data_IF_383725494384
#
_entry.id   IF_383725494384
#
_cell.length_a   1.000
_cell.length_b   1.000
_cell.length_c   1.000
_cell.angle_alpha   90.00
_cell.angle_beta   90.00
_cell.angle_gamma   90.00
#
_symmetry.space_group_name_H-M   'P 1'
#
loop_
_entity.id
_entity.type
_entity.pdbx_description
1 polymer ?
#
# COMPACT_ATOMS: atom_id res chain seq x y z
N UNK A 1 46.26 3.78 -19.96
CA UNK A 1 45.59 2.75 -18.43
C UNK A 1 44.29 3.01 -18.36
N UNK A 2 43.71 2.74 -18.84
CA UNK A 2 42.31 3.18 -18.40
C UNK A 2 41.82 2.42 -16.97
N UNK A 3 41.42 3.33 -16.85
CA UNK A 3 40.72 2.90 -15.04
C UNK A 3 39.53 1.64 -15.38
N UNK A 4 39.99 0.66 -14.77
CA UNK A 4 38.99 -0.46 -14.41
C UNK A 4 38.10 0.04 -13.38
N UNK A 5 36.53 0.90 -13.76
CA UNK A 5 35.80 1.04 -12.73
C UNK A 5 35.39 0.24 -11.76
N UNK A 6 36.09 0.06 -10.72
CA UNK A 6 35.87 -1.04 -9.93
C UNK A 6 34.22 -1.92 -9.84
N UNK A 7 34.33 -2.55 -9.67
CA UNK A 7 32.49 -3.74 -9.92
C UNK A 7 32.44 -3.25 -8.48
N UNK A 8 30.80 -2.72 -8.62
CA UNK A 8 30.05 -2.63 -7.59
C UNK A 8 29.20 -3.40 -7.30
N UNK A 9 29.18 -3.49 -5.88
CA UNK A 9 28.16 -4.66 -5.50
C UNK A 9 27.37 -4.82 -3.83
N UNK A 10 26.19 -5.69 -4.02
CA UNK A 10 25.04 -5.38 -2.80
C UNK A 10 25.08 -6.13 -1.92
N UNK A 11 25.09 -6.59 -0.69
CA UNK A 11 24.67 -7.84 -0.58
C UNK A 11 23.32 -7.74 0.29
N UNK A 12 22.28 -8.38 0.04
CA UNK A 12 20.83 -8.19 0.82
C UNK A 12 20.66 -9.26 1.63
N UNK A 13 20.04 -9.78 2.43
CA UNK A 13 19.36 -10.61 3.40
C UNK A 13 18.21 -10.76 3.33
N UNK A 14 17.44 -11.97 3.07
CA UNK A 14 16.32 -12.24 2.68
C UNK A 14 15.30 -12.75 4.32
N UNK A 15 14.95 -12.18 5.26
CA UNK A 15 15.58 -13.13 6.58
C UNK A 15 13.93 -12.56 7.72
N UNK A 16 12.72 -12.20 7.61
CA UNK A 16 11.87 -11.27 8.25
C UNK A 16 10.64 -12.00 8.34
N UNK A 17 9.91 -12.89 9.14
CA UNK A 17 8.80 -13.85 9.08
C UNK A 17 7.24 -12.82 8.84
N UNK A 18 7.24 -11.83 8.73
CA UNK A 18 6.14 -11.08 8.58
C UNK A 18 5.89 -10.08 7.17
N UNK A 19 6.84 -9.63 6.68
CA UNK A 19 7.14 -8.50 5.36
C UNK A 19 8.41 -9.36 4.67
N UNK A 20 8.68 -10.03 4.76
CA UNK A 20 9.87 -10.75 3.90
C UNK A 20 10.19 -10.87 2.74
N UNK A 21 8.93 -10.84 1.83
CA UNK A 21 9.15 -10.55 0.49
C UNK A 21 9.13 -9.09 -0.25
N UNK A 22 8.23 -8.35 0.73
CA UNK A 22 8.37 -6.85 0.38
C UNK A 22 9.22 -5.95 0.78
N UNK A 23 9.74 -6.19 1.71
CA UNK A 23 10.96 -5.48 2.49
C UNK A 23 12.18 -5.53 1.41
N UNK A 24 12.37 -7.28 0.67
CA UNK A 24 13.54 -7.74 0.63
C UNK A 24 13.13 -7.10 -0.70
N UNK A 25 11.83 -6.95 -2.06
CA UNK A 25 11.63 -6.39 -3.06
C UNK A 25 12.21 -5.19 -3.23
N UNK A 26 11.72 -4.58 -2.11
CA UNK A 26 11.89 -3.01 -1.94
C UNK A 26 13.34 -2.49 -2.22
N UNK A 27 14.12 -3.44 -1.28
CA UNK A 27 15.53 -3.17 -0.83
C UNK A 27 16.33 -3.32 -2.12
N UNK A 28 16.14 -4.85 -2.62
CA UNK A 28 16.68 -4.91 -3.86
C UNK A 28 16.25 -3.88 -5.43
N UNK A 29 15.02 -3.50 -5.51
CA UNK A 29 15.04 -2.76 -6.44
C UNK A 29 15.42 -1.34 -6.31
N UNK A 30 15.29 -0.91 -5.01
CA UNK A 30 15.68 0.45 -4.37
C UNK A 30 17.47 0.92 -4.83
N UNK A 31 17.96 -0.31 -3.96
CA UNK A 31 19.16 -0.67 -4.25
C UNK A 31 19.63 -0.72 -5.86
N UNK A 32 19.01 -1.60 -6.89
CA UNK A 32 19.13 -1.35 -8.12
C UNK A 32 19.44 0.30 -8.78
N UNK A 33 18.37 0.61 -8.26
CA UNK A 33 18.24 1.98 -8.99
C UNK A 33 19.01 3.12 -8.43
N UNK A 34 19.45 3.09 -6.87
CA UNK A 34 20.41 4.11 -6.25
C UNK A 34 21.83 3.50 -6.54
N UNK A 35 21.88 2.96 -6.39
CA UNK A 35 23.17 2.23 -6.92
C UNK A 35 23.89 1.21 -7.54
N UNK A 36 23.26 0.61 -9.09
CA UNK A 36 23.54 0.25 -10.20
C UNK A 36 24.27 -0.96 -9.74
N UNK A 37 24.11 -1.69 -8.78
CA UNK A 37 25.19 -2.86 -8.75
C UNK A 37 25.45 -3.68 -9.45
N UNK A 38 26.36 -4.04 -9.88
CA UNK A 38 26.71 -5.18 -11.26
C UNK A 38 26.89 -6.92 -10.81
N UNK A 39 26.82 -6.84 -9.21
CA UNK A 39 26.57 -8.25 -8.10
C UNK A 39 25.94 -7.84 -6.97
N UNK A 40 24.51 -9.10 -7.29
CA UNK A 40 23.67 -8.90 -5.69
C UNK A 40 24.48 -10.62 -4.78
N UNK A 41 24.65 -10.25 -3.92
CA UNK A 41 25.09 -11.39 -3.06
C UNK A 41 23.78 -11.56 -2.20
N UNK A 42 22.64 -12.37 -2.20
CA UNK A 42 21.68 -12.47 -1.56
C UNK A 42 21.74 -13.68 -0.58
N UNK A 43 21.41 -13.07 0.87
CA UNK A 43 21.81 -14.11 1.95
C UNK A 43 20.84 -14.72 2.45
N UNK A 44 20.05 -15.74 2.58
CA UNK A 44 19.22 -16.62 2.28
C UNK A 44 18.82 -17.75 3.97
N UNK A 45 18.16 -17.84 5.06
CA UNK A 45 18.50 -19.06 5.40
C UNK A 45 17.24 -20.07 4.69
N UNK A 46 17.89 -21.64 4.72
CA UNK A 46 17.05 -22.72 4.15
C UNK A 46 15.48 -22.94 4.23
N UNK A 47 15.02 -22.33 5.88
CA UNK A 47 13.59 -22.51 5.50
C UNK A 47 12.53 -21.32 4.67
N UNK A 48 13.79 -19.90 4.23
CA UNK A 48 12.70 -19.08 3.30
C UNK A 48 13.15 -19.62 2.20
N UNK A 49 13.48 -20.83 1.72
CA UNK A 49 13.34 -21.69 0.51
C UNK A 49 12.14 -21.65 0.06
N UNK A 50 11.16 -22.37 0.67
CA UNK A 50 9.26 -22.46 0.76
C UNK A 50 9.09 -21.01 0.41
N UNK A 51 9.69 -19.97 1.48
CA UNK A 51 8.88 -18.43 0.82
C UNK A 51 9.45 -18.18 -0.29
N UNK A 52 10.41 -18.05 -0.88
CA UNK A 52 11.39 -17.86 -1.88
C UNK A 52 10.87 -18.64 -3.12
N UNK A 53 10.91 -19.53 -3.07
CA UNK A 53 9.88 -20.62 -4.17
C UNK A 53 8.15 -20.32 -3.99
N UNK A 54 7.52 -19.78 -3.39
CA UNK A 54 6.22 -19.78 -3.51
C UNK A 54 6.11 -18.09 -3.61
N UNK A 55 6.60 -17.57 -3.24
CA UNK A 55 6.91 -15.68 -3.18
C UNK A 55 7.56 -15.59 -5.17
N UNK A 56 6.66 -15.89 -5.90
CA UNK A 56 7.07 -15.61 -7.22
C UNK A 56 7.34 -14.46 -8.29
N UNK A 57 6.72 -13.01 -6.55
CA UNK A 57 7.70 -11.73 -7.22
C UNK A 57 9.19 -11.86 -7.24
N UNK A 58 9.62 -11.56 -5.98
CA UNK A 58 10.99 -11.81 -5.49
C UNK A 58 11.75 -12.54 -6.37
N UNK A 59 11.50 -14.38 -6.74
CA UNK A 59 12.06 -14.80 -8.11
C UNK A 59 12.17 -14.07 -9.21
N UNK A 60 10.95 -14.08 -9.49
CA UNK A 60 10.90 -13.12 -11.13
C UNK A 60 11.63 -11.85 -10.96
N UNK A 61 12.12 -10.92 -10.08
CA UNK A 61 13.00 -10.19 -9.64
C UNK A 61 14.30 -10.70 -9.72
N UNK A 62 14.86 -11.25 -9.12
CA UNK A 62 16.10 -11.89 -9.28
C UNK A 62 16.36 -12.46 -10.49
N UNK A 63 15.65 -13.02 -11.51
CA UNK A 63 15.92 -13.67 -12.84
C UNK A 63 15.47 -12.20 -13.54
N UNK A 64 14.41 -11.28 -13.31
CA UNK A 64 14.82 -9.84 -14.25
C UNK A 64 15.99 -9.29 -14.28
N UNK A 65 16.87 -9.36 -12.96
CA UNK A 65 17.89 -8.75 -12.61
C UNK A 65 19.13 -9.50 -13.48
N UNK A 66 19.27 -11.05 -13.57
CA UNK A 66 20.08 -11.57 -14.35
C UNK A 66 19.75 -11.75 -15.89
N UNK A 67 18.37 -10.98 -16.56
CA UNK A 67 18.00 -10.77 -17.86
C UNK A 67 18.84 -9.39 -17.96
N UNK A 68 18.89 -8.25 -17.27
CA UNK A 68 19.69 -7.39 -17.01
C UNK A 68 20.95 -7.47 -16.93
N UNK A 69 21.66 -8.61 -17.47
CA UNK A 69 22.89 -8.40 -17.34
C UNK A 69 23.83 -8.09 -15.37
N UNK A 70 23.11 -8.52 -14.19
CA UNK A 70 23.48 -8.25 -13.22
C UNK A 70 23.79 -9.93 -12.74
N UNK A 71 24.85 -10.28 -11.93
CA UNK A 71 25.42 -11.42 -11.51
C UNK A 71 24.40 -11.57 -9.89
N UNK A 72 23.80 -12.80 -10.38
CA UNK A 72 23.07 -13.05 -8.47
C UNK A 72 23.37 -14.35 -8.09
N UNK A 73 24.18 -13.96 -6.70
CA UNK A 73 24.10 -15.00 -6.06
C UNK A 73 23.52 -15.30 -4.89
N UNK A 74 22.92 -16.34 -5.04
CA UNK A 74 22.23 -16.86 -3.54
C UNK A 74 23.20 -17.86 -2.17
N UNK A 75 22.98 -17.00 -1.51
CA UNK A 75 23.98 -17.77 -0.39
C UNK A 75 23.01 -18.62 0.80
N UNK A 76 23.12 -19.76 1.24
CA UNK A 76 22.64 -20.08 2.64
C UNK A 76 23.33 -19.84 3.53
N UNK A 77 22.43 -19.43 4.87
CA UNK A 77 23.08 -18.31 5.94
C UNK A 77 23.01 -19.83 6.91
N UNK A 78 22.13 -21.09 6.70
CA UNK A 78 22.21 -22.22 7.65
C UNK A 78 23.01 -22.75 8.71
N UNK A 79 24.08 -22.71 8.66
CA UNK A 79 25.50 -23.30 8.91
C UNK A 79 26.26 -22.28 9.66
N UNK A 80 26.18 -21.14 9.19
CA UNK A 80 26.64 -19.83 9.56
C UNK A 80 26.17 -19.44 11.09
N UNK A 81 27.00 -20.11 11.72
CA UNK A 81 26.95 -19.75 13.25
C UNK A 81 27.99 -18.65 14.37
N UNK A 82 28.87 -18.36 13.54
CA UNK A 82 29.82 -17.53 13.96
C UNK A 82 29.78 -16.08 12.80
N UNK A 83 30.20 -15.16 13.33
CA UNK A 83 30.75 -13.82 12.83
C UNK A 83 31.90 -13.98 11.67
N UNK A 84 32.68 -14.92 12.32
CA UNK A 84 33.95 -15.42 11.47
C UNK A 84 33.57 -16.24 9.86
N UNK A 85 32.46 -16.95 10.04
CA UNK A 85 32.32 -17.47 9.00
C UNK A 85 31.20 -17.03 7.92
N UNK A 86 29.83 -15.88 9.07
CA UNK A 86 29.44 -15.12 7.95
C UNK A 86 30.52 -13.75 6.74
N UNK A 87 31.62 -13.50 7.56
CA UNK A 87 32.69 -12.39 6.51
C UNK A 87 33.09 -13.35 5.72
N UNK A 88 33.87 -14.59 6.17
CA UNK A 88 34.39 -15.19 4.95
C UNK A 88 33.45 -15.23 3.89
N UNK A 89 31.99 -15.77 3.93
CA UNK A 89 31.09 -16.01 3.47
C UNK A 89 30.92 -15.05 2.19
N UNK A 90 30.52 -13.90 2.80
CA UNK A 90 30.11 -12.25 2.39
C UNK A 90 31.92 -11.97 1.57
N UNK A 91 32.98 -11.93 2.18
CA UNK A 91 34.33 -11.71 1.67
C UNK A 91 34.83 -12.54 0.11
N UNK A 92 34.06 -13.77 0.30
CA UNK A 92 35.04 -14.94 -0.99
C UNK A 92 33.82 -14.18 -2.00
N UNK A 93 32.79 -14.38 -1.98
CA UNK A 93 31.65 -13.25 -3.21
C UNK A 93 32.14 -12.02 -3.26
N UNK A 94 32.88 -11.28 -2.48
CA UNK A 94 32.58 -9.99 -3.20
C UNK A 94 33.90 -9.55 -3.19
N UNK A 95 35.27 -10.42 -3.59
CA UNK A 95 36.82 -10.26 -3.14
C UNK A 95 36.67 -9.21 -4.64
N UNK A 96 36.07 -9.60 -5.74
CA UNK A 96 36.26 -8.80 -6.63
C UNK A 96 35.42 -7.53 -6.87
N UNK A 97 35.13 -7.05 -6.05
CA UNK A 97 34.25 -5.80 -5.38
C UNK A 97 35.04 -4.49 -5.23
N UNK A 98 34.98 -3.79 -5.86
CA UNK A 98 35.79 -2.50 -5.38
C UNK A 98 35.22 -1.43 -3.84
N UNK A 99 33.70 -1.68 -4.26
CA UNK A 99 32.63 -1.37 -3.47
C UNK A 99 31.24 -1.97 -2.83
N UNK A 100 31.11 -2.11 -1.89
CA UNK A 100 30.11 -3.08 -1.74
C UNK A 100 28.96 -2.35 -0.54
N UNK A 101 27.79 -2.38 -1.02
CA UNK A 101 26.91 -1.82 0.12
C UNK A 101 25.90 -2.91 0.17
N UNK A 102 26.06 -2.80 1.82
CA UNK A 102 25.47 -3.62 3.04
C UNK A 102 23.89 -3.40 3.09
N UNK A 103 23.22 -4.23 2.79
CA UNK A 103 21.82 -3.31 2.95
C UNK A 103 21.27 -4.24 4.51
N UNK A 104 21.07 -4.52 5.69
CA UNK A 104 20.66 -4.78 6.48
C UNK A 104 19.32 -5.02 6.71
N UNK A 105 18.53 -4.07 6.45
CA UNK A 105 17.21 -4.27 6.97
C UNK A 105 15.94 -5.08 6.89
N UNK A 106 16.12 -5.66 5.31
CA UNK A 106 15.22 -6.87 5.27
C UNK A 106 15.68 -8.37 6.08
N UNK A 107 16.38 -8.36 6.43
CA UNK A 107 17.51 -9.52 7.32
C UNK A 107 17.14 -9.39 8.61
N UNK A 108 17.21 -11.04 9.60
CA UNK A 108 16.85 -10.95 10.71
C UNK A 108 17.78 -10.03 11.46
N UNK A 109 17.82 -9.88 12.32
CA UNK A 109 18.53 -8.99 13.63
C UNK A 109 19.82 -9.47 13.80
N UNK A 110 20.34 -10.66 13.52
CA UNK A 110 21.64 -11.58 13.81
C UNK A 110 22.29 -11.18 12.69
N UNK A 111 21.96 -11.53 11.69
CA UNK A 111 22.46 -10.55 10.37
C UNK A 111 22.36 -9.37 10.01
N UNK A 112 22.09 -8.05 10.43
CA UNK A 112 21.64 -6.76 10.23
C UNK A 112 23.39 -6.52 11.21
N UNK A 113 23.34 -7.20 12.37
CA UNK A 113 24.36 -7.22 13.48
C UNK A 113 25.60 -7.64 12.75
N UNK A 114 25.80 -8.51 12.27
CA UNK A 114 27.27 -8.92 11.33
C UNK A 114 27.46 -8.39 10.05
N UNK A 115 26.58 -7.45 9.52
CA UNK A 115 26.85 -6.46 8.23
C UNK A 115 27.14 -5.26 8.54
N UNK A 116 26.80 -5.04 9.85
CA UNK A 116 27.20 -3.87 10.89
C UNK A 116 28.79 -4.13 11.03
N UNK A 117 28.79 -5.07 11.88
CA UNK A 117 30.37 -5.13 11.88
C UNK A 117 31.35 -5.56 10.95
N UNK A 118 30.64 -6.27 9.87
CA UNK A 118 31.61 -5.92 8.57
C UNK A 118 32.37 -5.07 8.26
N UNK A 119 31.13 -4.02 7.88
CA UNK A 119 31.44 -2.23 7.87
C UNK A 119 32.49 -1.68 8.63
N UNK A 120 32.61 -1.73 9.79
CA UNK A 120 33.10 -1.17 10.66
C UNK A 120 34.67 -1.82 10.55
N UNK A 121 34.93 -3.02 10.21
CA UNK A 121 36.17 -3.53 9.62
C UNK A 121 36.78 -2.78 8.73
N UNK A 122 36.11 -2.33 7.43
CA UNK A 122 36.75 -1.97 6.25
C UNK A 122 35.45 -0.45 5.86
N UNK A 123 35.23 0.40 6.36
CA UNK A 123 34.70 1.36 6.29
C UNK A 123 35.07 1.97 4.64
N UNK A 124 36.32 1.80 4.36
CA UNK A 124 36.33 2.36 2.66
C UNK A 124 35.49 1.07 1.47
N UNK A 125 35.89 0.12 1.56
CA UNK A 125 35.21 -0.80 0.75
C UNK A 125 33.74 -0.60 0.88
N UNK A 126 33.00 -1.10 2.53
CA UNK A 126 31.64 -1.37 2.82
C UNK A 126 30.57 0.36 3.24
N UNK A 127 29.93 -0.35 2.92
CA UNK A 127 28.81 1.19 3.14
C UNK A 127 27.47 0.11 3.48
N UNK A 128 26.90 0.68 4.52
CA UNK A 128 25.88 0.40 5.13
C UNK A 128 24.69 0.96 4.42
N UNK A 129 23.52 0.21 4.25
CA UNK A 129 22.46 1.13 3.64
C UNK A 129 21.19 0.67 4.50
N UNK A 130 20.30 1.58 4.93
CA UNK A 130 19.14 1.37 5.58
C UNK A 130 17.93 2.06 4.95
N UNK A 131 17.06 0.89 4.66
CA UNK A 131 15.61 1.39 3.94
C UNK A 131 14.67 1.99 5.25
N UNK A 132 13.48 2.65 5.30
CA UNK A 132 12.83 2.58 6.00
C UNK A 132 11.74 2.63 5.06
N UNK A 133 10.68 1.18 5.52
CA UNK A 133 9.85 1.09 4.56
C UNK A 133 8.82 1.62 5.24
N UNK A 134 7.79 2.42 4.54
CA UNK A 134 6.82 3.14 5.06
C UNK A 134 5.69 2.12 4.69
N UNK A 135 5.85 0.82 4.61
CA UNK A 135 4.74 -0.49 4.58
C UNK A 135 3.84 0.00 5.94
N UNK A 136 2.58 1.41 5.17
CA UNK A 136 1.71 1.25 6.33
C UNK A 136 0.42 0.11 5.70
N UNK A 137 -1.01 0.51 5.76
CA UNK A 137 -1.79 -0.42 4.71
C UNK A 137 -1.81 -1.41 3.65
N UNK A 138 -0.78 -0.59 2.65
CA UNK A 138 -0.33 -1.11 1.05
C UNK A 138 1.07 -2.16 1.77
N UNK A 139 1.16 -2.97 3.18
CA UNK A 139 1.97 -3.94 2.98
C UNK A 139 1.83 -5.11 2.29
N UNK A 140 0.93 -4.99 1.10
CA UNK A 140 1.16 -5.71 0.20
C UNK A 140 1.48 -4.94 -1.06
N UNK A 141 1.81 -3.78 -1.30
CA UNK A 141 2.81 -3.22 -2.09
C UNK A 141 3.92 -2.84 -1.94
N UNK A 142 4.90 -2.87 -2.42
CA UNK A 142 6.43 -2.91 -2.66
C UNK A 142 6.98 -1.67 -3.55
N UNK A 143 8.15 -1.52 -3.18
CA UNK A 143 8.61 -0.99 -4.70
C UNK A 143 8.75 -1.64 -5.53
N UNK A 144 8.56 -1.14 -7.15
CA UNK A 144 8.35 0.03 -7.36
C UNK A 144 6.97 0.68 -7.58
N UNK A 145 5.76 -0.20 -7.11
CA UNK A 145 4.23 0.37 -7.03
C UNK A 145 4.10 1.10 -5.93
N UNK A 146 4.74 1.45 -5.09
CA UNK A 146 4.60 2.65 -3.84
C UNK A 146 5.26 3.66 -4.36
N UNK A 147 5.16 4.92 -3.82
CA UNK A 147 5.70 6.26 -4.28
C UNK A 147 7.29 6.00 -3.64
N UNK A 148 7.82 6.67 -4.34
CA UNK A 148 9.76 6.40 -4.24
C UNK A 148 9.54 7.41 -2.68
N UNK A 149 9.13 8.39 -2.13
CA UNK A 149 9.61 9.04 -1.06
C UNK A 149 9.23 7.81 -0.02
N UNK A 150 8.21 7.14 -0.07
CA UNK A 150 8.02 6.21 1.17
C UNK A 150 9.17 5.03 1.48
N UNK A 151 10.17 4.76 0.55
CA UNK A 151 10.97 4.19 0.55
C UNK A 151 12.28 4.67 0.83
N UNK A 152 12.30 5.52 2.39
CA UNK A 152 13.25 6.04 2.71
C UNK A 152 14.55 5.81 2.69
N UNK A 153 15.76 6.46 2.43
CA UNK A 153 17.19 5.85 2.49
C UNK A 153 17.99 6.66 3.61
N UNK A 154 18.86 5.71 4.41
CA UNK A 154 20.09 6.43 5.68
C UNK A 154 21.10 5.54 4.79
N UNK A 155 22.44 6.12 4.54
CA UNK A 155 23.74 5.29 4.32
C UNK A 155 24.67 5.96 5.36
N UNK A 156 25.79 4.88 6.13
CA UNK A 156 26.51 5.20 6.69
C UNK A 156 28.02 4.79 5.97
N UNK A 157 28.71 5.26 5.94
CA UNK A 157 28.87 6.84 6.06
C UNK A 157 27.45 7.77 5.21
N UNK A 158 27.11 8.85 5.84
CA UNK A 158 26.63 9.89 5.38
C UNK A 158 26.72 9.82 4.21
N UNK A 159 26.49 9.69 2.49
CA UNK A 159 26.31 10.12 1.34
C UNK A 159 25.78 10.90 0.55
N UNK A 160 24.30 11.79 1.52
CA UNK A 160 23.56 12.77 1.08
C UNK A 160 23.58 13.12 -0.02
N UNK A 161 23.25 14.17 -0.87
CA UNK A 161 22.91 14.32 -2.25
C UNK A 161 23.72 13.54 -3.52
N UNK A 162 25.15 12.91 -2.73
CA UNK A 162 25.52 12.36 -3.89
C UNK A 162 24.86 10.63 -4.75
N UNK A 163 24.17 10.72 -4.10
CA UNK A 163 23.18 9.42 -4.52
C UNK A 163 22.06 10.29 -5.50
N UNK A 164 22.39 9.87 -6.70
CA UNK A 164 21.68 10.25 -7.71
C UNK A 164 20.95 9.04 -8.42
N UNK A 165 20.08 8.57 -8.34
CA UNK A 165 18.72 7.66 -8.86
C UNK A 165 19.09 7.83 -9.99
N UNK A 166 19.13 6.19 -10.53
CA UNK A 166 18.99 6.08 -11.99
C UNK A 166 17.40 5.40 -12.65
N UNK A 167 16.72 6.29 -12.75
CA UNK A 167 15.64 5.87 -13.03
C UNK A 167 15.04 5.09 -14.31
N UNK A 168 16.30 5.34 -15.04
CA UNK A 168 16.28 4.10 -16.60
C UNK A 168 16.14 2.71 -16.27
N UNK A 169 17.06 2.77 -14.82
CA UNK A 169 17.43 0.70 -14.42
C UNK A 169 15.74 0.42 -14.25
N UNK A 170 15.06 1.02 -14.01
CA UNK A 170 14.01 0.55 -13.81
C UNK A 170 12.85 -0.20 -14.96
N UNK A 171 13.49 0.69 -16.21
CA UNK A 171 12.78 -0.02 -17.17
C UNK A 171 13.97 -0.96 -18.03
N UNK A 172 14.82 -1.48 -17.21
CA UNK A 172 15.26 -2.89 -17.83
C UNK A 172 14.66 -3.90 -16.89
N UNK A 173 13.92 -3.50 -15.99
CA UNK A 173 12.88 -4.83 -15.11
C UNK A 173 11.78 -4.39 -15.47
N UNK A 174 11.32 -3.69 -16.53
CA UNK A 174 9.49 -3.29 -16.96
C UNK A 174 8.97 -4.70 -17.41
N UNK A 175 9.60 -5.39 -17.93
CA UNK A 175 8.67 -6.57 -18.13
C UNK A 175 8.33 -7.34 -16.84
N UNK A 176 9.65 -7.44 -16.21
CA UNK A 176 9.00 -8.09 -14.87
C UNK A 176 8.12 -7.57 -13.85
N UNK A 177 8.05 -6.17 -13.67
CA UNK A 177 7.06 -4.93 -12.92
C UNK A 177 5.60 -5.34 -13.85
N UNK A 178 5.86 -5.43 -15.26
CA UNK A 178 4.14 -5.92 -15.43
C UNK A 178 3.50 -7.22 -15.50
N UNK A 179 4.70 -8.46 -15.43
CA UNK A 179 4.35 -9.38 -15.44
C UNK A 179 3.59 -9.63 -13.77
N UNK A 180 4.26 -8.98 -13.08
CA UNK A 180 3.42 -9.12 -11.39
C UNK A 180 2.44 -8.50 -11.38
N UNK A 181 2.66 -7.24 -11.92
CA UNK A 181 0.88 -6.44 -12.26
C UNK A 181 -0.19 -7.50 -12.81
N UNK A 182 0.42 -8.57 -13.90
CA UNK A 182 -0.69 -8.95 -15.19
C UNK A 182 -2.10 -10.06 -14.23
N UNK A 183 -1.04 -10.49 -12.96
CA UNK A 183 -1.85 -10.69 -12.45
C UNK A 183 -3.03 -10.33 -11.64
N UNK A 184 -3.02 -9.00 -11.48
CA UNK A 184 -3.78 -7.95 -10.40
C UNK A 184 -4.53 -6.88 -11.58
N UNK A 185 -4.05 -7.07 -12.79
CA UNK A 185 -3.83 -6.06 -13.98
C UNK A 185 -5.50 -5.48 -14.03
N UNK A 186 -6.88 -6.06 -13.87
CA UNK A 186 -8.06 -5.57 -13.61
C UNK A 186 -8.45 -4.92 -11.97
N UNK A 187 -7.92 -5.26 -11.20
CA UNK A 187 -8.02 -4.69 -10.28
C UNK A 187 -7.76 -3.31 -9.52
N UNK A 188 -8.60 -2.90 -9.03
CA UNK A 188 -8.52 -1.39 -8.72
C UNK A 188 -7.13 -0.81 -7.94
N UNK A 189 -6.29 -1.92 -7.56
CA UNK A 189 -5.15 -1.57 -6.37
C UNK A 189 -4.54 -1.91 -7.96
N UNK A 190 -4.36 -3.08 -8.55
CA UNK A 190 -3.31 -3.00 -9.93
C UNK A 190 -3.27 -1.67 -10.05
N UNK A 191 -4.40 -1.17 -11.08
CA UNK A 191 -4.34 0.40 -11.41
C UNK A 191 -3.43 1.36 -10.71
N UNK A 192 -3.66 1.36 -9.26
CA UNK A 192 -2.88 2.08 -8.39
C UNK A 192 -1.72 1.95 -9.00
N UNK A 193 -0.78 0.65 -8.49
CA UNK A 193 -0.08 0.63 -8.62
C UNK A 193 0.91 0.53 -9.98
N UNK A 194 0.23 0.10 -10.87
CA UNK A 194 0.58 0.42 -12.24
C UNK A 194 1.16 2.34 -12.15
N UNK A 195 0.02 3.35 -12.18
CA UNK A 195 0.08 4.40 -12.59
C UNK A 195 1.38 5.02 -11.46
N UNK A 196 1.31 4.42 -10.09
CA UNK A 196 2.76 4.88 -9.39
C UNK A 196 4.02 4.50 -9.82
N UNK A 197 4.43 3.01 -10.18
CA UNK A 197 5.27 2.37 -10.93
C UNK A 197 5.35 3.27 -12.52
N UNK A 198 4.71 3.89 -13.35
CA UNK A 198 4.80 4.41 -14.28
C UNK A 198 5.30 6.13 -13.93
N UNK A 199 4.96 6.71 -12.72
CA UNK A 199 5.63 7.89 -12.56
C UNK A 199 6.54 7.83 -11.98
N UNK A 200 6.89 7.04 -11.00
CA UNK A 200 8.09 6.51 -10.40
C UNK A 200 9.30 6.26 -11.69
N UNK A 201 8.72 5.62 -12.51
CA UNK A 201 9.70 5.67 -13.88
C UNK A 201 10.34 6.72 -14.80
N UNK A 202 9.39 7.86 -14.41
CA UNK A 202 9.72 9.12 -14.87
C UNK A 202 10.50 10.29 -14.43
N UNK A 203 10.39 10.06 -13.27
CA UNK A 203 11.69 10.85 -12.57
C UNK A 203 10.77 10.92 -10.45
N UNK A 204 11.25 11.81 -9.78
CA UNK A 204 11.29 11.91 -8.40
C UNK A 204 10.46 13.71 -8.44
N UNK A 205 10.19 13.17 -7.26
CA UNK A 205 9.35 14.37 -6.44
C UNK A 205 9.05 14.34 -5.36
N UNK A 206 9.06 15.43 -4.66
CA UNK A 206 8.81 15.32 -2.53
C UNK A 206 7.49 15.07 -2.56
N UNK A 207 6.55 14.93 -3.11
CA UNK A 207 4.95 14.45 -2.94
C UNK A 207 4.59 13.97 -3.80
N UNK A 208 3.03 13.79 -4.64
CA UNK A 208 2.04 13.52 -5.54
C UNK A 208 1.33 15.12 -5.35
N UNK A 209 0.87 15.46 -6.77
CA UNK A 209 -0.13 16.01 -7.49
C UNK A 209 -1.26 15.42 -8.18
N UNK A 210 -2.35 16.14 -7.83
CA UNK A 210 -3.51 14.93 -8.74
C UNK A 210 -3.82 16.78 -9.45
N UNK A 211 -3.64 16.19 -10.95
CA UNK A 211 -4.28 17.31 -11.81
C UNK A 211 -5.84 16.68 -12.77
N UNK A 212 -6.35 17.74 -12.73
CA UNK A 212 -7.71 17.76 -13.88
C UNK A 212 -7.59 19.05 -14.72
N UNK A 213 -8.08 18.27 -15.90
CA UNK A 213 -7.67 19.08 -17.24
C UNK A 213 -6.32 20.01 -16.92
N UNK A 214 -5.38 19.75 -16.18
CA UNK A 214 -4.06 20.46 -16.15
C UNK A 214 -4.12 21.10 -14.87
N UNK A 215 -5.31 21.51 -14.13
CA UNK A 215 -5.01 22.58 -13.23
C UNK A 215 -5.14 21.06 -12.01
N UNK A 216 -4.39 21.97 -10.78
CA UNK A 216 -3.97 21.13 -10.16
C UNK A 216 -4.96 21.43 -8.74
N UNK A 217 -5.20 20.00 -7.98
CA UNK A 217 -6.85 20.21 -7.78
C UNK A 217 -6.53 19.59 -6.12
N UNK A 218 -5.41 19.07 -6.02
CA UNK A 218 -4.71 18.38 -4.72
C UNK A 218 -3.31 18.30 -4.42
N UNK A 219 -2.48 18.38 -3.36
CA UNK A 219 -1.26 17.88 -3.85
C UNK A 219 -0.48 17.91 -2.03
N UNK A 220 0.79 16.66 -1.71
CA UNK A 220 0.84 16.15 -0.69
C UNK A 220 1.45 17.46 0.34
N UNK A 221 1.90 17.93 0.13
CA UNK A 221 2.71 19.66 0.65
C UNK A 221 1.42 20.13 1.71
N UNK A 222 0.46 20.61 0.60
CA UNK A 222 -0.98 21.56 1.25
C UNK A 222 -2.16 20.48 0.46
N UNK A 223 -2.21 19.45 1.69
CA UNK A 223 -3.36 18.42 1.16
C UNK A 223 -4.90 19.20 1.86
N UNK A 224 -5.24 19.95 1.25
CA UNK A 224 -6.57 20.57 1.45
C UNK A 224 -7.91 19.93 1.29
N UNK A 225 -8.10 19.00 2.11
CA UNK A 225 -9.42 18.65 1.61
C UNK A 225 -10.81 19.32 1.04
N UNK A 226 -10.81 20.19 2.26
CA UNK A 226 -11.86 21.29 1.75
C UNK A 226 -11.09 22.18 0.44
N UNK A 227 -10.28 22.52 0.14
CA UNK A 227 -9.99 23.08 -0.74
C UNK A 227 -10.62 22.44 -2.80
N UNK A 228 -10.09 20.92 -2.53
CA UNK A 228 -10.66 19.73 -3.15
C UNK A 228 -12.17 19.63 -3.10
N UNK A 229 -12.93 19.86 -2.26
CA UNK A 229 -14.49 19.53 -2.20
C UNK A 229 -14.43 20.89 -3.33
N UNK A 230 -14.35 22.36 -2.92
CA UNK A 230 -14.64 23.52 -3.61
C UNK A 230 -13.87 23.47 -4.96
N UNK A 231 -12.92 22.94 -5.70
CA UNK A 231 -12.63 23.02 -6.96
C UNK A 231 -12.82 21.80 -7.82
N UNK A 232 -13.06 21.09 -7.05
CA UNK A 232 -13.49 19.96 -7.82
C UNK A 232 -14.97 19.67 -7.63
N UNK A 233 -15.61 19.84 -6.34
CA UNK A 233 -17.27 20.81 -6.46
C UNK A 233 -17.79 21.44 -7.45
N UNK A 234 -17.44 22.84 -7.82
CA UNK A 234 -17.36 23.99 -9.10
C UNK A 234 -17.32 23.46 -10.06
N UNK A 235 -16.33 22.46 -10.25
CA UNK A 235 -16.18 21.35 -11.85
C UNK A 235 -17.05 21.20 -12.20
N UNK A 236 -17.53 20.18 -11.41
CA UNK A 236 -18.10 18.69 -11.85
C UNK A 236 -19.73 18.70 -11.34
N UNK A 237 -19.91 19.63 -10.07
CA UNK A 237 -21.18 19.61 -9.48
C UNK A 237 -22.60 19.61 -10.16
N UNK A 238 -22.74 20.24 -10.95
CA UNK A 238 -23.61 20.79 -11.91
C UNK A 238 -23.90 19.42 -13.23
N UNK A 239 -22.85 19.02 -12.92
CA UNK A 239 -22.96 17.72 -13.83
C UNK A 239 -22.97 16.06 -13.72
N UNK A 240 -21.86 16.52 -12.77
CA UNK A 240 -21.81 14.69 -11.72
C UNK A 240 -23.23 14.88 -11.20
N UNK A 241 -23.83 15.99 -10.34
CA UNK A 241 -24.94 15.49 -9.65
C UNK A 241 -26.10 15.07 -10.88
N UNK A 242 -26.09 15.91 -11.91
CA UNK A 242 -26.94 14.68 -13.09
C UNK A 242 -26.64 13.22 -12.89
N UNK A 243 -25.42 13.14 -13.52
CA UNK A 243 -25.46 11.12 -13.07
C UNK A 243 -25.00 10.56 -11.98
N UNK A 244 -24.64 11.31 -10.66
CA UNK A 244 -25.04 10.71 -9.59
C UNK A 244 -26.34 10.89 -8.74
N UNK A 245 -26.88 11.96 -8.56
CA UNK A 245 -28.36 12.33 -7.64
C UNK A 245 -29.39 11.42 -8.47
N UNK A 246 -29.28 11.77 -9.81
CA UNK A 246 -30.87 12.10 -10.62
C UNK A 246 -31.02 12.92 -10.53
N UNK A 247 -32.23 13.37 -10.86
CA UNK A 247 -32.83 14.75 -10.65
C UNK A 247 -33.92 15.04 -9.97
N UNK A 248 -32.93 14.51 -8.72
CA UNK A 248 -33.53 14.79 -7.30
C UNK A 248 -32.56 15.44 -6.78
N UNK A 249 -33.42 16.66 -6.24
CA UNK A 249 -33.25 18.26 -5.91
C UNK A 249 -31.76 18.02 -5.36
N UNK A 250 -30.98 19.59 -5.43
CA UNK A 250 -30.11 20.39 -5.08
C UNK A 250 -29.28 20.45 -3.50
N UNK A 251 -29.38 19.26 -2.87
CA UNK A 251 -29.50 19.21 -1.55
C UNK A 251 -28.30 17.87 -1.28
N UNK A 252 -27.19 17.20 -2.15
CA UNK A 252 -26.60 15.83 -2.04
C UNK A 252 -25.51 15.86 -2.72
N UNK A 253 -24.98 17.04 -3.33
CA UNK A 253 -24.18 17.43 -3.70
C UNK A 253 -22.41 17.23 -3.31
N UNK A 254 -22.57 16.81 -1.72
CA UNK A 254 -21.52 16.54 -0.99
C UNK A 254 -21.03 15.17 -0.97
N UNK A 255 -22.15 14.04 -0.96
CA UNK A 255 -21.76 12.68 -0.59
C UNK A 255 -21.20 12.01 -1.37
N UNK A 256 -20.96 11.88 -2.29
CA UNK A 256 -20.25 11.19 -3.65
C UNK A 256 -18.24 11.08 -2.87
N UNK A 257 -18.27 12.83 -3.26
CA UNK A 257 -16.61 12.78 -3.18
C UNK A 257 -16.35 12.66 -2.14
N UNK A 258 -17.00 12.66 -1.21
CA UNK A 258 -16.76 12.50 0.62
C UNK A 258 -16.06 10.74 0.62
N UNK A 259 -17.43 10.44 0.00
CA UNK A 259 -17.37 8.55 0.33
C UNK A 259 -15.95 8.64 -0.93
N UNK A 260 -15.38 8.58 -1.92
CA UNK A 260 -14.47 8.62 -2.59
C UNK A 260 -13.08 8.97 -1.80
N UNK A 261 -13.44 10.27 -0.89
CA UNK A 261 -12.19 10.93 -0.23
C UNK A 261 -11.97 9.97 0.98
N UNK A 262 -12.91 9.42 1.47
CA UNK A 262 -12.94 8.24 2.27
C UNK A 262 -12.68 7.14 2.03
N UNK A 263 -12.60 6.41 1.09
CA UNK A 263 -12.34 4.79 0.13
C UNK A 263 -10.67 5.60 -0.11
N UNK A 264 -10.12 7.09 -0.16
CA UNK A 264 -8.95 6.63 -0.52
C UNK A 264 -8.15 6.97 0.44
N UNK A 265 -8.66 6.66 1.64
CA UNK A 265 -7.64 6.76 2.86
C UNK A 265 -7.54 8.17 3.12
N UNK A 266 -7.96 9.38 2.22
CA UNK A 266 -7.55 10.73 2.59
C UNK A 266 -7.78 11.27 4.06
N UNK A 267 -8.55 10.73 4.84
CA UNK A 267 -8.94 11.04 6.51
C UNK A 267 -8.27 10.03 7.15
N UNK A 268 -7.90 11.01 8.63
CA UNK A 268 -7.88 10.21 9.96
C UNK A 268 -9.15 9.31 10.46
N UNK A 269 -8.82 8.09 10.90
CA UNK A 269 -9.71 7.12 11.56
C UNK A 269 -9.08 7.23 12.64
N UNK A 270 -10.41 7.55 13.77
CA UNK A 270 -10.09 7.43 15.22
C UNK A 270 -10.84 5.74 15.42
N UNK A 271 -10.81 4.88 16.52
CA UNK A 271 -11.78 4.27 17.59
C UNK A 271 -11.97 5.32 18.92
N UNK A 272 -13.23 5.09 19.53
CA UNK A 272 -13.92 5.29 20.21
C UNK A 272 -14.48 4.34 21.16
N UNK A 273 -13.63 4.14 22.70
CA UNK A 273 -13.86 2.98 23.80
C UNK A 273 -14.58 3.97 24.45
N UNK A 274 -15.79 3.33 24.94
CA UNK A 274 -16.72 3.63 26.33
C UNK A 274 -15.77 2.85 27.29
N UNK A 275 -15.19 4.02 28.51
CA UNK A 275 -14.58 3.27 30.16
C UNK A 275 -15.78 3.49 30.91
N UNK A 276 -15.77 3.16 31.75
CA UNK A 276 -17.32 3.31 33.16
C UNK A 276 -17.42 4.91 33.40
N UNK A 277 -16.32 5.87 33.15
CA UNK A 277 -16.51 7.25 33.71
C UNK A 277 -16.11 7.92 32.64
N UNK A 278 -16.09 7.91 31.25
CA UNK A 278 -15.42 8.42 30.21
C UNK A 278 -15.82 8.00 28.73
N UNK A 279 -15.37 8.52 27.67
CA UNK A 279 -14.88 8.36 26.60
C UNK A 279 -13.89 8.60 25.89
N UNK A 280 -13.05 7.86 25.49
CA UNK A 280 -11.50 8.12 25.20
C UNK A 280 -11.61 7.76 23.49
N UNK A 281 -11.31 8.81 23.19
CA UNK A 281 -10.65 8.40 21.23
C UNK A 281 -9.19 8.50 21.24
N UNK A 282 -8.79 7.30 20.37
CA UNK A 282 -7.37 6.53 20.18
C UNK A 282 -7.29 6.75 18.39
N UNK A 283 -6.10 7.08 17.90
CA UNK A 283 -5.66 6.56 16.38
C UNK A 283 -5.97 4.96 15.83
N UNK A 284 -6.59 5.01 15.12
CA UNK A 284 -7.03 3.52 14.67
C UNK A 284 -5.53 2.58 14.62
N UNK A 285 -4.48 3.68 14.45
CA UNK A 285 -3.10 2.87 14.08
C UNK A 285 -2.66 2.06 15.60
N UNK A 286 -3.11 2.39 16.67
CA UNK A 286 -2.53 1.62 17.83
C UNK A 286 -3.56 0.36 18.04
N UNK A 287 -4.28 -0.13 17.33
CA UNK A 287 -4.71 -1.34 17.02
C UNK A 287 -3.86 -2.45 16.14
N UNK A 288 -2.66 -2.07 15.53
CA UNK A 288 -2.00 -2.52 14.32
C UNK A 288 -1.49 -3.93 14.56
N UNK A 289 -1.59 -4.56 16.01
CA UNK A 289 -1.41 -5.52 16.55
C UNK A 289 -2.38 -6.63 16.87
N UNK A 290 -3.62 -5.93 16.92
CA UNK A 290 -4.87 -6.87 17.14
C UNK A 290 -5.83 -7.18 16.59
N UNK A 291 -6.13 -8.26 16.86
CA UNK A 291 -7.26 -9.10 15.92
C UNK A 291 -8.23 -8.00 15.66
N UNK A 292 -8.92 -7.72 14.13
CA UNK A 292 -10.10 -5.91 14.34
C UNK A 292 -10.69 -6.97 13.31
N UNK A 293 -11.97 -6.84 13.96
CA UNK A 293 -13.26 -7.53 13.01
C UNK A 293 -13.83 -6.14 12.79
N UNK A 294 -14.55 -5.62 11.39
CA UNK A 294 -14.95 -4.90 10.66
C UNK A 294 -16.55 -5.06 10.50
N UNK A 295 -17.26 -3.61 9.96
CA UNK A 295 -18.35 -4.02 9.69
C UNK A 295 -18.22 -3.09 8.27
N UNK A 296 -19.18 -3.23 7.35
CA UNK A 296 -18.73 -2.89 6.17
C UNK A 296 -18.90 -1.53 5.83
N UNK A 297 -19.58 -0.53 6.90
CA UNK A 297 -18.79 1.14 6.82
C UNK A 297 -17.64 1.25 7.33
N UNK A 298 -16.75 0.29 7.70
CA UNK A 298 -15.27 0.97 7.45
C UNK A 298 -14.80 0.73 6.67
N UNK A 299 -14.57 -0.25 6.15
CA UNK A 299 -14.56 -0.19 3.83
C UNK A 299 -14.58 1.10 3.42
N UNK A 300 -15.80 1.61 3.44
CA UNK A 300 -16.37 2.96 3.02
C UNK A 300 -15.74 3.99 3.57
N UNK A 301 -15.00 4.32 4.96
CA UNK A 301 -14.75 5.18 5.77
C UNK A 301 -12.40 4.89 5.44
N UNK A 302 -12.10 4.07 4.48
CA UNK A 302 -11.09 3.78 4.17
C UNK A 302 -10.34 2.75 5.48
N UNK A 303 -10.65 2.09 6.32
CA UNK A 303 -9.73 1.20 7.22
C UNK A 303 -8.77 0.73 6.28
N UNK A 304 -9.20 0.20 5.11
CA UNK A 304 -8.47 -0.50 4.34
C UNK A 304 -7.04 0.33 4.22
N UNK A 305 -6.58 1.22 4.52
CA UNK A 305 -5.83 2.86 4.56
C UNK A 305 -5.14 2.15 5.93
N UNK A 306 -5.24 1.55 6.38
CA UNK A 306 -4.34 1.39 8.10
C UNK A 306 -3.67 -0.46 8.11
N UNK A 307 -2.54 -0.21 8.48
CA UNK A 307 -1.50 -1.27 8.72
C UNK A 307 -2.39 -2.05 9.77
N UNK A 308 -3.26 -2.74 9.62
CA UNK A 308 -3.89 -4.09 10.13
C UNK A 308 -3.69 -5.43 10.25
N UNK A 309 -2.69 -6.20 11.19
CA UNK A 309 -2.07 -7.16 10.87
C UNK A 309 -3.01 -8.10 10.46
N UNK A 310 -4.05 -7.96 11.56
CA UNK A 310 -4.76 -9.15 11.93
C UNK A 310 -6.15 -8.85 11.78
N UNK A 311 -6.33 -7.92 10.34
CA UNK A 311 -8.26 -7.65 9.99
C UNK A 311 -8.84 -8.81 9.23
N UNK A 312 -9.81 -8.58 10.22
CA UNK A 312 -11.18 -10.04 9.83
C UNK A 312 -12.14 -9.23 9.25
N UNK A 313 -12.65 -9.72 8.09
CA UNK A 313 -13.91 -9.19 7.09
C UNK A 313 -14.98 -10.39 7.11
N UNK A 314 -16.09 -9.97 7.97
CA UNK A 314 -16.95 -11.50 7.85
C UNK A 314 -17.42 -11.20 6.74
N UNK A 315 -17.91 -12.78 6.22
CA UNK A 315 -18.46 -12.57 4.95
C UNK A 315 -19.87 -12.25 4.84
N UNK A 316 -20.92 -11.51 6.13
CA UNK A 316 -21.78 -10.93 5.56
C UNK A 316 -21.47 -9.76 4.94
N UNK A 317 -20.00 -8.94 5.16
CA UNK A 317 -19.32 -7.71 4.81
C UNK A 317 -19.57 -7.73 2.86
N UNK A 318 -18.14 -8.89 2.74
CA UNK A 318 -18.38 -9.35 1.37
C UNK A 318 -19.72 -9.21 0.83
N UNK A 319 -20.80 -9.80 1.13
CA UNK A 319 -21.93 -9.80 0.64
C UNK A 319 -23.04 -8.57 -0.20
N UNK A 320 -22.45 -7.72 1.65
CA UNK A 320 -23.18 -6.53 1.18
C UNK A 320 -22.78 -5.57 0.09
N UNK A 321 -21.07 -5.82 -0.02
CA UNK A 321 -20.08 -5.00 -0.68
C UNK A 321 -20.71 -5.75 -2.29
N UNK A 322 -20.92 -7.07 -2.62
CA UNK A 322 -21.20 -7.90 -3.66
C UNK A 322 -22.65 -7.15 -3.82
N UNK A 323 -23.39 -7.20 -2.77
CA UNK A 323 -25.05 -6.86 -3.54
C UNK A 323 -24.90 -4.99 -3.84
N UNK A 324 -23.91 -4.15 -3.28
CA UNK A 324 -23.73 -2.74 -3.48
C UNK A 324 -23.52 -2.86 -5.00
N UNK A 325 -22.16 -3.44 -5.17
CA UNK A 325 -21.33 -3.55 -6.65
C UNK A 325 -22.30 -4.83 -7.67
N UNK A 326 -23.52 -5.10 -7.22
CA UNK A 326 -23.94 -5.83 -8.29
C UNK A 326 -25.59 -4.95 -8.67
N UNK A 327 -25.34 -3.88 -7.72
CA UNK A 327 -26.91 -2.80 -8.42
C UNK A 327 -26.19 -1.91 -9.77
N UNK A 328 -25.03 -2.08 -9.57
CA UNK A 328 -24.54 -1.44 -11.06
C UNK A 328 -24.44 -2.22 -12.40
N UNK A 329 -24.47 -3.41 -12.37
CA UNK A 329 -24.36 -4.63 -13.29
C UNK A 329 -25.44 -4.20 -14.52
N UNK A 330 -24.95 -4.81 -16.10
CA UNK A 330 -25.65 -4.89 -16.99
C UNK A 330 -26.81 -5.05 -17.30
N UNK A 331 -27.48 -6.34 -15.92
CA UNK A 331 -28.60 -7.31 -16.09
C UNK A 331 -29.65 -6.96 -15.33
N UNK A 332 -29.43 -5.74 -14.66
CA UNK A 332 -31.01 -5.09 -13.92
C UNK A 332 -31.16 -4.17 -14.75
N UNK A 333 -32.76 -5.23 -14.95
CA UNK A 333 -33.65 -4.22 -16.14
C UNK A 333 -34.30 -3.05 -15.45
N UNK A 334 -33.84 -2.22 -14.30
CA UNK A 334 -34.06 -1.14 -13.86
C UNK A 334 -33.11 -0.13 -13.27
N UNK A 335 -32.64 0.63 -14.65
CA UNK A 335 -31.66 1.88 -14.03
C UNK A 335 -32.31 2.95 -13.52
N UNK A 336 -32.03 2.98 -12.05
CA UNK A 336 -32.06 3.99 -11.62
C UNK A 336 -30.52 4.37 -11.10
N UNK A 337 -30.20 5.47 -11.73
CA UNK A 337 -28.74 6.69 -12.13
C UNK A 337 -28.21 6.32 -10.20
N UNK A 338 -28.99 6.33 -9.03
CA UNK A 338 -28.44 6.16 -8.17
C UNK A 338 -27.87 4.85 -7.89
N UNK A 339 -28.24 3.74 -8.79
CA UNK A 339 -28.14 2.66 -8.48
C UNK A 339 -26.63 2.25 -8.97
N UNK A 340 -26.19 3.17 -9.88
CA UNK A 340 -25.00 3.05 -11.01
C UNK A 340 -23.78 3.51 -10.00
N UNK A 341 -23.60 4.51 -9.49
CA UNK A 341 -22.99 5.16 -8.25
C UNK A 341 -22.23 3.83 -7.38
N UNK A 342 -23.33 3.96 -6.33
CA UNK A 342 -23.24 3.09 -5.64
C UNK A 342 -22.81 1.29 -5.97
N UNK A 343 -23.12 1.28 -6.91
CA UNK A 343 -22.43 -0.23 -7.97
C UNK A 343 -20.96 0.16 -8.32
N UNK A 344 -19.60 1.37 -9.14
CA UNK A 344 -18.77 1.44 -8.93
C UNK A 344 -18.05 1.68 -7.48
N UNK A 345 -18.81 2.19 -6.14
CA UNK A 345 -18.30 2.36 -5.18
C UNK A 345 -18.33 1.05 -4.60
N UNK A 346 -19.40 0.61 -4.72
CA UNK A 346 -19.46 -1.05 -4.30
C UNK A 346 -18.12 -1.85 -4.81
N UNK A 347 -18.07 -1.67 -6.39
CA UNK A 347 -16.72 -2.46 -6.85
C UNK A 347 -16.12 -2.07 -6.37
N UNK A 348 -15.26 -1.17 -6.09
CA UNK A 348 -13.88 -0.30 -5.62
C UNK A 348 -13.87 -0.60 -4.16
N UNK A 349 -14.46 -0.68 -3.30
CA UNK A 349 -14.54 -1.04 -2.12
C UNK A 349 -14.76 -2.84 -1.86
N UNK A 350 -14.96 -3.62 -2.94
CA UNK A 350 -14.83 -4.43 -2.97
C UNK A 350 -13.63 -5.29 -3.51
N UNK A 351 -12.54 -4.24 -4.36
CA UNK A 351 -11.42 -4.89 -4.77
C UNK A 351 -10.55 -4.63 -3.80
N UNK A 352 -11.00 -3.78 -2.67
CA UNK A 352 -10.11 -2.90 -2.09
C UNK A 352 -10.52 -4.06 -0.74
N UNK A 353 -11.15 -4.60 -0.59
CA UNK A 353 -11.67 -5.56 1.03
C UNK A 353 -10.65 -6.91 0.39
N UNK A 354 -10.52 -7.41 -1.04
CA UNK A 354 -10.08 -8.83 -0.85
C UNK A 354 -8.47 -8.35 -1.19
N UNK A 355 -8.13 -7.05 -1.71
CA UNK A 355 -6.52 -6.85 -1.68
C UNK A 355 -5.78 -6.90 -0.56
N UNK A 356 -6.20 -6.82 0.57
CA UNK A 356 -5.86 -6.96 1.92
C UNK A 356 -5.58 -8.58 2.49
N UNK A 357 -6.38 -9.50 1.64
CA UNK A 357 -6.01 -10.63 2.16
C UNK A 357 -6.49 -11.11 3.50
N UNK A 358 -7.53 -10.16 3.64
CA UNK A 358 -7.70 -10.20 4.95
C UNK A 358 -8.46 -11.63 5.81
N UNK A 359 -8.29 -12.28 6.95
CA UNK A 359 -9.11 -13.37 7.25
C UNK A 359 -10.74 -13.56 7.10
N UNK A 360 -10.85 -14.10 6.49
CA UNK A 360 -12.34 -14.43 6.38
C UNK A 360 -13.05 -15.12 7.25
N UNK A 361 -13.49 -14.39 7.82
CA UNK A 361 -14.54 -14.98 9.53
C UNK A 361 -16.16 -15.62 8.69
N UNK A 362 -16.37 -16.91 8.62
CA UNK A 362 -17.74 -16.87 7.93
C UNK A 362 -19.03 -16.82 9.06
N UNK A 363 -20.27 -16.04 8.55
CA UNK A 363 -21.30 -15.63 8.89
C UNK A 363 -22.48 -15.79 8.30
N UNK A 364 -23.85 -15.88 8.95
CA UNK A 364 -24.84 -15.80 8.11
C UNK A 364 -25.16 -15.02 6.94
N UNK A 365 -25.64 -14.72 5.79
CA UNK A 365 -25.93 -14.65 4.58
C UNK A 365 -27.08 -13.57 5.15
N UNK A 366 -26.92 -12.73 6.03
CA UNK A 366 -27.49 -11.60 6.46
C UNK A 366 -27.10 -10.31 6.58
N UNK A 367 -27.80 -9.31 6.91
CA UNK A 367 -27.42 -7.49 6.98
C UNK A 367 -25.93 -7.89 8.53
N UNK A 368 -24.54 -7.41 8.23
CA UNK A 368 -23.91 -7.47 9.02
C UNK A 368 -24.10 -7.15 10.44
N UNK A 369 -25.52 -5.86 10.98
CA UNK A 369 -25.86 -5.97 12.08
C UNK A 369 -26.44 -7.12 12.85
N UNK A 370 -27.05 -7.87 12.40
CA UNK A 370 -27.69 -8.96 13.03
C UNK A 370 -26.38 -10.32 12.83
N UNK A 371 -25.98 -10.38 11.51
CA UNK A 371 -24.75 -11.36 11.12
C UNK A 371 -23.28 -11.48 12.45
N UNK A 372 -22.76 -10.27 12.57
CA UNK A 372 -21.75 -10.34 13.12
C UNK A 372 -21.99 -11.03 14.85
N UNK A 373 -22.79 -10.12 15.64
CA UNK A 373 -23.53 -10.78 16.91
C UNK A 373 -23.48 -12.04 17.20
N UNK A 374 -23.97 -13.34 15.93
CA UNK A 374 -23.92 -14.28 15.78
C UNK A 374 -22.72 -15.21 15.38
N UNK A 375 -21.26 -14.59 15.18
CA UNK A 375 -20.13 -15.04 14.64
C UNK A 375 -20.31 -16.00 16.39
N UNK A 376 -19.09 -16.95 15.65
CA UNK A 376 -18.64 -17.98 17.00
C UNK A 376 -17.74 -17.39 18.19
N UNK A 377 -17.99 -17.26 19.26
CA UNK A 377 -17.15 -16.65 19.96
C UNK A 377 -15.52 -17.15 19.79
N UNK A 378 -15.38 -18.47 19.93
CA UNK A 378 -14.09 -18.75 19.74
C UNK A 378 -13.00 -18.10 18.44
N UNK A 379 -13.96 -17.41 17.48
CA UNK A 379 -13.26 -17.57 15.76
C UNK A 379 -12.99 -15.77 16.54
N UNK A 380 -13.37 -15.15 17.04
CA UNK A 380 -13.21 -13.62 17.61
C UNK A 380 -13.24 -12.84 18.77
N UNK A 381 -12.65 -13.94 19.87
CA UNK A 381 -12.76 -13.89 20.90
C UNK A 381 -10.85 -13.01 20.92
N UNK A 382 -11.09 -12.43 22.22
CA UNK A 382 -10.24 -11.22 22.28
C UNK A 382 -10.25 -10.07 21.51
N UNK A 383 -10.77 -9.95 20.41
CA UNK A 383 -11.10 -9.15 18.90
C UNK A 383 -11.43 -8.05 19.92
N UNK A 384 -11.21 -6.96 18.89
CA UNK A 384 -11.80 -5.27 18.97
C UNK A 384 -12.84 -5.74 17.48
N UNK A 385 -13.89 -5.34 18.00
CA UNK A 385 -14.86 -5.29 17.03
C UNK A 385 -15.69 -3.79 16.69
N UNK A 386 -15.10 -3.43 15.30
CA UNK A 386 -15.08 -2.07 15.00
C UNK A 386 -16.93 -1.82 14.20
N UNK A 387 -17.22 -0.75 14.17
CA UNK A 387 -18.38 -0.45 13.37
C UNK A 387 -18.81 1.37 13.20
N UNK A 388 -18.88 2.06 12.06
CA UNK A 388 -19.51 3.77 12.43
C UNK A 388 -20.84 3.26 12.50
N UNK A 389 -21.39 2.35 12.28
CA UNK A 389 -22.94 2.50 13.02
C UNK A 389 -22.91 2.62 13.93
N UNK A 390 -23.97 3.83 14.88
CA UNK A 390 -24.07 3.65 15.97
C UNK A 390 -25.24 2.72 16.19
N UNK A 391 -26.16 2.38 15.72
CA UNK A 391 -27.52 1.03 16.23
C UNK A 391 -27.18 0.03 15.78
N UNK A 392 -26.09 -0.50 14.90
CA UNK A 392 -25.00 -2.06 15.08
C UNK A 392 -24.18 -1.86 16.64
N UNK A 393 -23.54 -0.59 17.10
CA UNK A 393 -22.63 -0.29 18.34
C UNK A 393 -23.86 -0.30 19.37
N UNK A 394 -24.75 -0.01 19.73
CA UNK A 394 -25.42 -0.44 20.88
C UNK A 394 -26.75 -2.00 20.36
N UNK A 395 -26.58 -2.52 19.26
CA UNK A 395 -27.05 -3.76 19.53
C UNK A 395 -25.93 -4.84 19.84
N UNK A 396 -24.78 -4.47 19.38
CA UNK A 396 -23.73 -5.62 19.94
C UNK A 396 -22.94 -5.47 21.11
N UNK A 397 -23.24 -3.94 22.01
CA UNK A 397 -22.89 -3.99 23.16
C UNK A 397 -23.31 -4.61 24.16
N UNK A 398 -25.03 -4.94 23.25
CA UNK A 398 -26.31 -5.49 24.27
C UNK A 398 -26.11 -7.08 24.03
N UNK A 399 -25.60 -7.58 23.43
CA UNK A 399 -25.22 -9.25 23.02
C UNK A 399 -24.16 -9.68 23.73
N UNK A 400 -24.48 -10.97 23.80
CA UNK A 400 -23.35 -12.02 24.36
C UNK A 400 -22.17 -11.60 23.87
N UNK A 401 -21.27 -11.19 22.65
CA UNK A 401 -20.27 -11.10 21.85
C UNK A 401 -19.50 -10.14 23.05
N UNK A 402 -20.14 -8.55 23.43
CA UNK A 402 -19.36 -7.69 24.19
C UNK A 402 -18.97 -8.33 25.53
N UNK A 403 -18.72 -9.72 25.99
CA UNK A 403 -18.46 -10.37 26.81
C UNK A 403 -16.99 -10.74 26.53
N UNK A 404 -16.70 -11.20 25.47
CA UNK A 404 -15.18 -11.67 24.87
C UNK A 404 -14.79 -11.02 23.91
N UNK A 405 -15.30 -9.73 23.40
CA UNK A 405 -14.82 -8.72 22.62
C UNK A 405 -14.83 -7.55 23.09
N UNK A 406 -13.89 -6.56 22.62
CA UNK A 406 -13.93 -5.12 22.65
C UNK A 406 -14.83 -4.30 21.91
N UNK A 407 -15.76 -4.06 21.80
CA UNK A 407 -16.35 -3.19 20.74
C UNK A 407 -16.60 -1.84 21.19
N UNK A 408 -15.70 -1.24 19.55
CA UNK A 408 -15.73 0.29 19.38
C UNK A 408 -16.12 0.81 18.37
N UNK A 409 -16.67 2.03 18.68
CA UNK A 409 -16.96 2.92 17.27
C UNK A 409 -16.07 3.78 16.83
N UNK A 410 -16.08 3.22 15.32
CA UNK A 410 -15.00 3.84 14.23
C UNK A 410 -16.06 5.15 14.04
N UNK A 411 -14.77 6.33 14.01
CA UNK A 411 -14.92 7.78 13.54
C UNK A 411 -13.84 7.89 12.89
N UNK A 412 -14.99 8.61 11.69
CA UNK A 412 -13.97 9.31 11.07
C UNK A 412 -14.06 10.77 10.68
N UNK A 413 -12.59 11.18 11.24
CA UNK A 413 -12.15 12.47 11.24
C UNK A 413 -12.01 13.53 9.92
N UNK A 414 -12.64 14.72 10.29
CA UNK A 414 -11.87 15.69 9.26
C UNK A 414 -11.24 16.12 9.05
N UNK A 415 -9.65 15.30 10.09
CA UNK A 415 -8.45 16.13 9.75
C UNK A 415 -7.69 14.92 8.43
N UNK A 416 -6.85 15.29 7.44
CA UNK A 416 -6.17 14.44 6.65
C UNK A 416 -5.18 13.47 7.05
N UNK A 417 -4.63 12.39 6.93
CA UNK A 417 -3.86 11.35 7.16
C UNK A 417 -2.62 12.40 7.84
N UNK A 418 -1.91 12.09 8.45
CA UNK A 418 -0.34 12.37 9.02
C UNK A 418 0.52 12.69 8.29
N UNK A 419 0.67 11.15 7.88
CA UNK A 419 2.24 11.16 6.65
C UNK A 419 2.11 11.62 5.53
N UNK A 420 2.97 12.29 4.83
CA UNK A 420 3.27 12.59 3.13
C UNK A 420 3.18 11.29 2.65
N UNK A 421 3.75 10.38 2.85
CA UNK A 421 3.32 8.76 2.17
C UNK A 421 1.92 8.25 2.11
N UNK A 422 1.13 8.45 2.83
CA UNK A 422 -0.43 8.03 3.50
C UNK A 422 -0.82 8.72 2.08
N UNK A 423 -1.00 10.32 2.19
CA UNK A 423 -1.11 10.74 1.32
C UNK A 423 -1.38 11.13 -0.03
N UNK A 424 0.27 10.96 -0.32
CA UNK A 424 1.00 10.23 -1.43
C UNK A 424 0.14 9.16 -2.48
N UNK A 425 -0.13 7.59 -1.63
CA UNK A 425 -1.25 7.60 -1.69
C UNK A 425 -2.59 7.56 -1.58
N UNK A 426 -3.16 8.48 -1.18
CA UNK A 426 -4.43 8.58 -1.45
C UNK A 426 -4.68 9.50 -2.47
N UNK A 427 -3.69 10.22 -2.78
CA UNK A 427 -3.94 11.02 -4.15
C UNK A 427 -3.51 10.08 -4.94
N UNK A 428 -2.88 8.79 -5.38
CA UNK A 428 -3.03 8.18 -6.30
C UNK A 428 -3.82 7.16 -6.29
N UNK A 429 -4.80 6.62 -5.60
CA UNK A 429 -6.51 6.00 -5.19
C UNK A 429 -7.28 6.92 -5.69
N UNK A 430 -7.15 8.29 -5.26
CA UNK A 430 -7.96 9.19 -5.66
C UNK A 430 -7.70 9.76 -7.21
N UNK A 431 -6.83 9.37 -7.64
CA UNK A 431 -6.99 9.74 -9.50
C UNK A 431 -7.36 8.54 -10.11
N UNK A 432 -7.66 7.46 -9.74
CA UNK A 432 -7.67 6.10 -10.23
C UNK A 432 -9.19 6.10 -9.78
N UNK A 433 -9.82 6.44 -8.62
CA UNK A 433 -11.22 6.36 -8.18
C UNK A 433 -12.27 7.31 -9.06
N UNK A 434 -11.53 8.30 -9.42
CA UNK A 434 -11.80 9.41 -10.36
C UNK A 434 -11.62 9.32 -11.69
N UNK A 435 -10.91 8.35 -12.17
CA UNK A 435 -10.53 8.43 -13.31
C UNK A 435 -12.11 7.48 -13.55
N UNK A 436 -12.52 6.33 -13.09
CA UNK A 436 -13.18 5.30 -13.22
C UNK A 436 -14.65 5.62 -13.06
N UNK A 437 -15.34 6.89 -11.87
CA UNK A 437 -16.36 7.69 -11.77
C UNK A 437 -16.58 8.19 -12.84
N UNK A 438 -15.40 8.66 -13.22
CA UNK A 438 -15.45 9.98 -14.74
C UNK A 438 -15.89 9.14 -15.99
N UNK A 439 -15.83 8.23 -16.22
CA UNK A 439 -15.64 7.19 -17.27
C UNK A 439 -16.65 6.29 -16.98
N UNK A 440 -17.37 6.17 -16.00
CA UNK A 440 -18.63 5.59 -15.62
C UNK A 440 -19.95 6.72 -16.34
N UNK A 441 -19.82 7.74 -15.66
CA UNK A 441 -20.49 9.26 -16.07
C UNK A 441 -20.60 9.41 -17.41
N UNK A 442 -19.34 8.91 -18.40
CA UNK A 442 -19.63 9.15 -19.71
C UNK A 442 -18.27 10.70 -19.71
N UNK A 443 -18.12 11.10 -18.90
CA UNK A 443 -17.57 12.80 -19.16
C UNK A 443 -15.50 12.40 -19.44
N UNK A 444 -15.47 13.59 -19.86
CA UNK A 444 -14.11 13.27 -20.81
C UNK A 444 -13.20 14.71 -19.95
N UNK A 445 -12.71 14.71 -18.79
CA UNK A 445 -11.85 14.78 -18.24
C UNK A 445 -10.21 14.05 -18.47
N UNK A 446 -9.40 15.11 -18.30
CA UNK A 446 -7.63 14.43 -18.25
C UNK A 446 -7.78 14.19 -17.02
N UNK A 447 -7.84 13.01 -16.42
CA UNK A 447 -7.16 12.87 -14.95
C UNK A 447 -5.05 12.89 -14.92
N UNK A 448 -4.63 13.56 -14.16
CA UNK A 448 -2.94 13.29 -14.34
C UNK A 448 -2.62 13.27 -13.07
N UNK A 449 -1.56 12.15 -12.34
CA UNK A 449 -1.01 11.55 -11.33
C UNK A 449 0.50 12.48 -11.48
N UNK A 450 0.60 13.88 -10.90
CA UNK A 450 2.05 14.45 -11.30
C UNK A 450 2.95 14.44 -10.04
N UNK A 451 4.55 14.54 -10.30
CA UNK A 451 5.28 14.87 -9.21
C UNK A 451 5.12 16.17 -8.70
N UNK A 452 5.13 16.37 -7.29
CA UNK A 452 4.89 18.14 -6.92
C UNK A 452 5.75 18.61 -7.46
N UNK A 453 5.86 19.68 -7.90
CA UNK A 453 6.78 20.82 -8.18
C UNK A 453 7.47 20.24 -9.10
N UNK A 454 6.93 19.53 -10.11
CA UNK A 454 8.32 19.38 -11.00
C UNK A 454 6.84 18.84 -12.12
N UNK A 455 7.05 18.89 -13.59
CA UNK A 455 6.12 18.79 -14.62
C UNK A 455 5.78 17.49 -15.24
N UNK A 456 6.25 16.17 -14.34
CA UNK A 456 6.48 14.94 -14.64
C UNK A 456 4.74 14.10 -14.33
N UNK A 457 3.91 13.76 -15.33
CA UNK A 457 3.01 13.63 -15.00
C UNK A 457 2.79 12.11 -15.30
N UNK A 458 1.70 11.47 -15.02
CA UNK A 458 1.45 10.03 -15.88
C UNK A 458 -0.60 10.22 -16.06
N UNK A 459 -0.98 10.49 -17.26
CA UNK A 459 -2.34 10.21 -17.54
C UNK A 459 -2.88 8.89 -16.94
N UNK A 460 -4.06 9.38 -16.19
CA UNK A 460 -4.88 8.16 -15.83
C UNK A 460 -5.97 7.72 -16.26
N UNK A 461 -5.92 6.52 -16.80
CA UNK A 461 -7.08 6.70 -17.19
C UNK A 461 -7.75 5.42 -17.07
N UNK A 462 -8.99 5.15 -16.89
CA UNK A 462 -10.31 4.07 -16.76
C UNK A 462 -9.73 2.92 -17.21
N UNK A 463 -8.77 1.94 -16.32
CA UNK A 463 -8.75 0.38 -16.83
C UNK A 463 -9.69 -0.48 -16.46
N UNK A 464 -10.26 -1.41 -16.84
CA UNK A 464 -11.26 -2.79 -17.36
C UNK A 464 -10.99 -3.42 -15.77
#
# INVERSE_FOLDING_TARGET
MASETSKVCAVIPINRSDMNVESAHSAIVRTYELFNPRKFVILKAKFNEKLLLQGEPLRDLLDGLKRANVDVKEKDLTGVTSFQGFKSTVEGETQDCGKVYLVPTPGANITAVYLTLLYNQDTMKYVLVNYVFGFGAWYHLYYPFVPRPLEGLETVPDLGDKIKPNWNLLSNLRRTFEDQLSSVSSSFIGSVSYYVMELNRRGDGRGYELRVDQDKVLDTTNFELGSLRRNLGDRFVNSMDACVNGNRGNNRQSDWLDQLLSLSGAYELEVEKETENNRVKEPLSNYSDEKVVIDTNAIYYGIHTYELKHLIVPYCVYNELMLASSKGGPTSVQRSFSAGLDGVLGELALDLAFYLSPSLVPTQSLQCDVAIPRIDPDLIRDSVVITADNKALMLWKRKTMSKYTTIMRLIKTNNPKRSPGDRMMSIASLAVSLSRVLDYCNYKYDIELCWEGIDTCVKVEPRP
#
